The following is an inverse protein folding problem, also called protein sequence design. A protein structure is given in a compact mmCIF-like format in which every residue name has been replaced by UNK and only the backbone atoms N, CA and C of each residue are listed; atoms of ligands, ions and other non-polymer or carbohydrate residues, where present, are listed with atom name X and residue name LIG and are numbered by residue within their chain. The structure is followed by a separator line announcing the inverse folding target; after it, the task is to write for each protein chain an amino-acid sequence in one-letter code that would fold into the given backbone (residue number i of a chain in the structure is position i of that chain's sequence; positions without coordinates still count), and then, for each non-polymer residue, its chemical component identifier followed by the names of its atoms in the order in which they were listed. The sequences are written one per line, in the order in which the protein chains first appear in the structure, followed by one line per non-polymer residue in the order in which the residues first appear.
data_IF_242156805370
#
_entry.id   IF_242156805370
#
_cell.length_a   1.000
_cell.length_b   1.000
_cell.length_c   1.000
_cell.angle_alpha   90.00
_cell.angle_beta   90.00
_cell.angle_gamma   90.00
#
_symmetry.space_group_name_H-M   'P 1'
#
loop_
_entity.id
_entity.type
_entity.pdbx_description
1 polymer ?
#
# COMPACT_ATOMS: atom_id res chain seq x y z
N UNK A 1 -27.48 -3.40 19.73
CA UNK A 1 -26.55 -3.53 19.86
C UNK A 1 -25.37 -3.57 18.57
N UNK A 2 -24.65 -2.45 18.44
CA UNK A 2 -23.67 -2.83 17.39
C UNK A 2 -22.31 -3.28 16.90
N UNK A 3 -22.20 -3.46 16.29
CA UNK A 3 -21.14 -4.64 15.89
C UNK A 3 -19.97 -3.62 14.85
N UNK A 4 -18.86 -3.55 14.77
CA UNK A 4 -17.25 -3.53 13.95
C UNK A 4 -16.65 -4.41 13.52
N UNK A 5 -16.77 -4.82 12.55
CA UNK A 5 -15.59 -5.72 11.65
C UNK A 5 -14.55 -5.09 11.17
N UNK A 6 -13.20 -5.53 11.25
CA UNK A 6 -12.43 -4.68 10.58
C UNK A 6 -11.77 -6.04 9.38
N UNK A 7 -11.52 -5.61 8.18
CA UNK A 7 -10.89 -6.24 6.97
C UNK A 7 -10.00 -5.44 6.79
N UNK A 8 -8.82 -6.50 6.87
CA UNK A 8 -7.21 -5.59 6.55
C UNK A 8 -6.54 -6.68 5.26
N UNK A 9 -6.03 -5.13 4.83
CA UNK A 9 -5.40 -5.27 3.54
C UNK A 9 -4.08 -5.21 3.62
N UNK A 10 -3.08 -6.41 4.50
CA UNK A 10 -1.90 -6.07 5.17
C UNK A 10 -0.97 -5.37 4.10
N UNK A 11 -0.76 -6.04 2.83
CA UNK A 11 -0.30 -5.75 1.38
C UNK A 11 0.15 -4.07 1.05
N UNK A 12 -1.24 -3.74 1.51
CA UNK A 12 -1.16 -2.03 1.31
C UNK A 12 -1.20 -1.41 2.57
N UNK A 13 -1.34 -1.77 3.84
CA UNK A 13 -1.48 -1.50 4.74
C UNK A 13 -2.21 -1.12 5.32
N UNK A 14 -3.36 -1.20 5.11
CA UNK A 14 -5.06 -0.53 4.63
C UNK A 14 -6.05 -0.75 5.66
N UNK A 15 -6.89 -0.93 5.95
CA UNK A 15 -8.55 -1.18 6.60
C UNK A 15 -9.42 -0.89 5.89
N UNK A 16 -10.10 -1.74 6.07
CA UNK A 16 -12.06 -1.36 5.81
C UNK A 16 -12.52 -1.98 6.41
N UNK A 17 -14.14 -1.18 6.72
CA UNK A 17 -14.83 -1.86 8.05
C UNK A 17 -16.32 -2.24 7.41
N UNK A 18 -16.67 -3.43 8.19
CA UNK A 18 -17.81 -3.30 8.12
C UNK A 18 -18.61 -3.16 9.50
N UNK A 19 -19.85 -2.13 9.85
CA UNK A 19 -19.84 -1.71 11.19
C UNK A 19 -22.02 -1.67 10.88
N UNK A 20 -22.61 -1.85 11.64
CA UNK A 20 -24.15 -1.76 11.95
C UNK A 20 -24.46 -2.61 13.33
N UNK A 21 -25.90 -2.79 12.91
CA UNK A 21 -26.86 -3.16 14.20
C UNK A 21 -26.91 -4.47 13.67
N UNK A 22 -28.30 -5.24 14.17
CA UNK A 22 -28.63 -6.63 14.63
C UNK A 22 -29.07 -7.08 12.70
N UNK A 23 -29.38 -6.14 11.90
CA UNK A 23 -30.39 -6.44 10.92
C UNK A 23 -29.31 -6.07 9.68
N UNK A 24 -28.65 -4.44 9.87
CA UNK A 24 -28.25 -3.57 8.82
C UNK A 24 -26.95 -3.20 9.30
N UNK A 25 -25.97 -3.10 8.04
CA UNK A 25 -24.93 -2.55 8.25
C UNK A 25 -24.47 -1.63 7.38
N UNK A 26 -23.74 -0.90 7.39
CA UNK A 26 -22.68 0.23 6.53
C UNK A 26 -21.22 -0.37 6.17
N UNK A 27 -21.08 -0.49 5.05
CA UNK A 27 -19.43 -1.04 4.51
C UNK A 27 -18.62 0.56 4.08
N UNK A 28 -17.49 0.45 5.19
CA UNK A 28 -16.73 1.93 4.87
C UNK A 28 -15.16 1.58 4.20
N UNK A 29 -14.81 2.42 3.03
CA UNK A 29 -14.03 2.65 2.25
C UNK A 29 -13.40 0.92 1.47
N UNK A 30 -14.79 0.12 1.02
CA UNK A 30 -14.19 -1.21 0.79
C UNK A 30 -13.34 -1.51 0.16
N UNK A 31 -12.49 -2.52 -0.15
CA UNK A 31 -11.34 -2.77 -0.98
C UNK A 31 -12.01 -3.26 -2.13
N UNK A 32 -11.33 -3.60 -3.08
CA UNK A 32 -11.88 -3.85 -4.78
C UNK A 32 -12.37 -5.36 -4.73
N UNK A 33 -11.63 -6.33 -3.89
CA UNK A 33 -12.25 -7.53 -3.85
C UNK A 33 -13.65 -7.60 -2.58
N UNK A 34 -14.62 -7.29 -3.37
CA UNK A 34 -15.95 -7.26 -2.46
C UNK A 34 -16.27 -8.13 -1.95
N UNK A 35 -15.99 -9.46 -2.07
CA UNK A 35 -16.20 -10.84 -1.33
C UNK A 35 -15.47 -10.91 -0.45
N UNK A 36 -14.46 -10.26 0.26
CA UNK A 36 -14.68 -10.11 1.38
C UNK A 36 -15.70 -9.86 2.65
N UNK A 37 -15.94 -8.74 1.71
CA UNK A 37 -17.08 -7.54 2.96
C UNK A 37 -18.40 -8.31 2.85
N UNK A 38 -18.69 -9.29 1.54
CA UNK A 38 -20.14 -10.01 1.68
C UNK A 38 -19.78 -11.15 2.42
N UNK A 39 -18.93 -11.50 2.33
CA UNK A 39 -18.60 -12.88 3.42
C UNK A 39 -18.84 -12.43 5.02
N UNK A 40 -18.06 -11.01 5.42
CA UNK A 40 -18.03 -10.58 6.19
C UNK A 40 -19.83 -10.16 7.16
N UNK A 41 -20.35 -9.65 6.11
CA UNK A 41 -22.09 -9.64 6.23
C UNK A 41 -22.66 -11.04 6.74
N UNK A 42 -22.39 -12.11 5.51
CA UNK A 42 -23.26 -13.22 5.63
C UNK A 42 -23.48 -13.55 7.02
N UNK A 43 -21.44 -13.17 7.14
CA UNK A 43 -21.13 -14.57 9.03
C UNK A 43 -22.02 -13.51 9.91
N UNK A 44 -22.33 -12.46 10.16
CA UNK A 44 -22.81 -11.76 10.91
C UNK A 44 -24.30 -11.38 10.43
N UNK A 45 -25.32 -12.40 9.45
CA UNK A 45 -26.27 -12.15 9.20
C UNK A 45 -27.02 -11.04 8.64
N UNK A 46 -26.51 -9.91 8.15
CA UNK A 46 -26.78 -8.63 7.90
C UNK A 46 -27.12 -8.07 6.22
N UNK A 47 -27.91 -7.43 6.44
CA UNK A 47 -27.79 -6.67 4.67
C UNK A 47 -27.07 -5.63 5.05
N UNK A 48 -26.39 -5.06 3.74
CA UNK A 48 -25.60 -3.97 3.89
C UNK A 48 -26.46 -3.00 3.00
N UNK A 49 -26.98 -1.94 4.16
CA UNK A 49 -27.89 -1.17 3.38
C UNK A 49 -26.83 0.10 3.23
N UNK A 50 -25.77 0.37 3.35
CA UNK A 50 -25.00 1.28 3.16
C UNK A 50 -23.55 1.28 2.80
N UNK A 51 -22.69 1.79 1.54
CA UNK A 51 -21.61 1.91 1.35
C UNK A 51 -21.31 3.34 1.39
N UNK A 52 -20.06 3.13 1.81
CA UNK A 52 -19.47 4.60 2.27
C UNK A 52 -17.82 5.38 1.86
N UNK A 53 -17.81 5.99 1.25
CA UNK A 53 -15.99 5.98 0.65
C UNK A 53 -15.85 7.98 1.88
N UNK A 54 -14.51 7.73 2.52
CA UNK A 54 -13.99 8.77 3.05
C UNK A 54 -13.52 9.83 2.28
N UNK A 55 -13.32 9.36 0.97
CA UNK A 55 -12.50 9.85 -0.05
C UNK A 55 -12.38 9.53 -1.00
N UNK A 56 -11.51 9.71 -2.22
CA UNK A 56 -11.34 9.35 -3.17
C UNK A 56 -9.87 8.99 -2.84
N UNK A 57 -9.72 7.46 -2.98
CA UNK A 57 -8.26 6.85 -2.40
C UNK A 57 -7.25 6.82 -3.55
N UNK A 58 -6.22 7.32 -3.38
CA UNK A 58 -4.95 7.09 -3.97
C UNK A 58 -4.12 5.68 -4.16
N UNK A 59 -4.42 4.90 -3.47
CA UNK A 59 -3.33 3.91 -3.04
C UNK A 59 -4.22 2.63 -3.17
N UNK A 60 -5.54 2.75 -3.90
CA UNK A 60 -5.97 1.03 -4.26
C UNK A 60 -7.62 1.89 -4.78
N UNK A 61 -7.47 0.36 -5.92
CA UNK A 61 -8.86 0.37 -7.04
C UNK A 61 -10.41 0.47 -5.48
N UNK A 62 -10.88 1.31 -5.36
CA UNK A 62 -12.12 1.04 -4.55
C UNK A 62 -13.19 -0.13 -4.62
N UNK A 63 -13.85 -0.85 -4.35
CA UNK A 63 -14.85 -1.86 -4.54
C UNK A 63 -16.30 -1.13 -4.18
N UNK A 64 -16.53 0.23 -3.88
CA UNK A 64 -17.56 0.89 -3.00
C UNK A 64 -18.86 0.60 -4.05
N UNK A 65 -18.08 1.68 -5.57
CA UNK A 65 -19.02 0.90 -6.66
C UNK A 65 -19.64 -0.14 -7.06
N UNK A 66 -19.22 -1.25 -7.17
CA UNK A 66 -19.22 -2.55 -7.34
C UNK A 66 -20.22 -3.08 -6.24
N UNK A 67 -19.44 -2.79 -5.00
CA UNK A 67 -20.28 -3.44 -3.96
C UNK A 67 -21.88 -2.51 -3.64
N UNK A 68 -22.25 -1.49 -4.38
CA UNK A 68 -23.48 -1.28 -3.86
C UNK A 68 -24.31 -1.38 -5.11
N UNK A 69 -23.80 -1.79 -6.28
CA UNK A 69 -24.77 -2.75 -7.57
C UNK A 69 -24.95 -3.38 -6.83
N UNK A 70 -24.00 -4.49 -6.66
CA UNK A 70 -24.83 -5.83 -6.04
C UNK A 70 -25.62 -6.15 -4.86
N UNK A 71 -25.41 -5.20 -3.93
CA UNK A 71 -26.50 -5.27 -2.73
C UNK A 71 -27.65 -4.45 -2.61
N UNK A 72 -27.32 -3.86 -3.67
CA UNK A 72 -28.58 -2.31 -3.99
C UNK A 72 -28.25 -1.44 -2.39
N UNK A 73 -27.03 -1.11 -2.04
CA UNK A 73 -27.06 -0.57 -0.92
C UNK A 73 -26.94 0.89 -1.09
N UNK A 74 -27.41 2.28 -0.94
CA UNK A 74 -27.22 3.61 -0.83
C UNK A 74 -25.37 3.84 -0.80
N UNK A 75 -24.87 4.31 -2.09
CA UNK A 75 -23.54 4.57 -2.21
C UNK A 75 -23.38 6.04 -1.83
N UNK A 76 -22.97 6.33 -0.54
CA UNK A 76 -22.41 7.31 0.25
C UNK A 76 -21.19 8.10 -0.62
N UNK A 77 -20.71 8.97 -1.16
CA UNK A 77 -19.43 9.86 -1.32
C UNK A 77 -19.50 10.95 -0.96
N UNK A 78 -18.06 11.77 -0.74
CA UNK A 78 -18.39 13.58 -0.45
C UNK A 78 -18.81 14.42 -1.11
N UNK A 79 -19.68 14.94 -1.20
CA UNK A 79 -20.55 16.09 -1.76
C UNK A 79 -19.59 17.00 -2.78
N UNK A 80 -18.35 16.65 -2.74
CA UNK A 80 -17.56 17.89 -3.42
C UNK A 80 -16.16 16.69 -3.91
N UNK A 81 -16.24 15.63 -3.96
CA UNK A 81 -15.83 14.61 -4.99
C UNK A 81 -16.36 14.56 -6.26
N UNK A 82 -15.13 15.03 -7.15
CA UNK A 82 -15.62 14.83 -8.30
C UNK A 82 -15.68 13.03 -8.65
N UNK A 83 -17.23 12.51 -9.63
CA UNK A 83 -16.88 11.15 -9.56
C UNK A 83 -17.80 11.39 -11.06
N UNK A 84 -17.59 10.11 -11.98
CA UNK A 84 -18.84 9.91 -13.14
C UNK A 84 -19.90 9.47 -13.00
N UNK A 85 -19.80 8.54 -12.19
CA UNK A 85 -20.98 7.58 -11.89
C UNK A 85 -22.03 8.00 -10.28
N UNK A 86 -23.60 7.39 -10.93
CA UNK A 86 -24.48 7.70 -9.55
C UNK A 86 -23.99 7.43 -8.55
N UNK A 87 -24.19 8.66 -7.42
CA UNK A 87 -24.64 8.62 -5.70
C UNK A 87 -25.29 8.92 -5.48
N UNK A 88 -25.02 8.79 -4.15
CA UNK A 88 -25.58 9.51 -3.31
C UNK A 88 -24.87 10.95 -2.57
N UNK A 89 -24.54 12.12 -2.68
CA UNK A 89 -23.58 13.27 -2.54
C UNK A 89 -24.17 13.44 -0.75
N UNK A 90 -23.07 13.29 0.01
CA UNK A 90 -22.95 13.31 1.34
C UNK A 90 -22.36 14.97 1.75
N UNK A 91 -23.29 15.67 2.76
CA UNK A 91 -22.63 17.25 2.93
C UNK A 91 -21.92 17.05 4.62
N UNK A 92 -21.42 17.70 5.35
CA UNK A 92 -21.18 17.79 6.75
C UNK A 92 -22.75 18.07 7.69
N UNK A 93 -22.59 16.89 8.38
CA UNK A 93 -23.85 16.91 9.10
C UNK A 93 -24.97 15.96 8.72
N UNK A 94 -24.73 15.34 7.75
CA UNK A 94 -25.86 14.54 7.09
C UNK A 94 -25.61 13.54 7.85
N UNK A 95 -26.81 12.92 8.10
CA UNK A 95 -26.87 11.44 9.18
C UNK A 95 -28.17 10.52 7.83
N UNK A 96 -27.70 9.17 8.59
CA UNK A 96 -28.46 8.28 7.35
C UNK A 96 -28.73 7.18 8.51
N UNK A 97 -30.05 6.73 8.81
CA UNK A 97 -30.11 5.28 9.56
C UNK A 97 -29.66 4.26 9.07
N UNK A 98 -28.78 3.80 9.62
CA UNK A 98 -27.94 2.06 9.28
C UNK A 98 -29.19 1.22 9.93
N UNK A 99 -29.10 1.10 11.20
CA UNK A 99 -30.04 0.23 11.62
C UNK A 99 -31.06 0.74 12.39
N UNK A 100 -32.22 1.05 11.91
CA UNK A 100 -33.29 1.95 12.69
C UNK A 100 -34.17 1.00 14.60
N UNK A 101 -33.85 -0.30 13.98
CA UNK A 101 -34.66 -1.00 14.85
C UNK A 101 -33.65 -1.01 16.20
N UNK A 102 -31.90 -1.15 15.73
CA UNK A 102 -31.18 -0.96 16.49
C UNK A 102 -30.78 0.47 17.10
N UNK A 103 -31.73 1.69 16.52
CA UNK A 103 -31.06 2.88 16.56
C UNK A 103 -29.66 3.29 16.67
N UNK A 104 -29.08 2.42 15.61
CA UNK A 104 -28.06 3.24 14.81
C UNK A 104 -27.68 3.10 13.60
N UNK A 105 -27.10 4.69 14.03
CA UNK A 105 -27.07 6.29 12.84
C UNK A 105 -25.64 6.13 12.54
N UNK A 106 -25.45 7.03 10.97
CA UNK A 106 -24.29 7.28 10.39
C UNK A 106 -24.31 8.73 10.28
N UNK A 107 -23.23 9.51 10.44
CA UNK A 107 -23.57 11.08 10.89
C UNK A 107 -22.01 11.43 10.29
N UNK A 108 -22.24 11.91 8.58
CA UNK A 108 -20.76 12.12 8.28
C UNK A 108 -20.42 13.98 8.61
N UNK A 109 -18.92 13.52 8.77
CA UNK A 109 -18.06 14.94 9.48
C UNK A 109 -17.18 15.56 8.58
N UNK A 110 -17.28 16.64 7.66
CA UNK A 110 -16.05 17.09 6.71
C UNK A 110 -15.04 17.52 8.19
N UNK A 111 -13.85 16.47 6.96
CA UNK A 111 -12.87 16.45 7.65
C UNK A 111 -11.40 16.73 6.58
N UNK A 112 -11.77 18.09 5.81
CA UNK A 112 -10.60 18.21 4.74
C UNK A 112 -8.70 18.32 5.12
N UNK A 113 -8.40 17.67 4.53
CA UNK A 113 -6.71 17.65 4.52
C UNK A 113 -6.03 17.11 3.71
N UNK A 114 -6.18 15.11 4.32
CA UNK A 114 -5.42 14.42 3.27
C UNK A 114 -5.84 14.57 1.80
N UNK A 115 -7.15 14.81 1.44
CA UNK A 115 -7.79 14.92 0.44
C UNK A 115 -8.79 16.52 1.10
N UNK A 116 -9.61 17.48 0.02
CA UNK A 116 -10.09 18.77 0.05
C UNK A 116 -11.37 18.04 0.32
N UNK A 117 -11.93 17.05 -0.18
CA UNK A 117 -13.39 16.66 0.38
C UNK A 117 -13.22 15.78 0.99
N UNK A 118 -12.33 15.26 1.86
CA UNK A 118 -12.62 14.02 2.93
C UNK A 118 -13.21 13.98 3.91
N UNK A 119 -14.25 13.14 3.74
CA UNK A 119 -15.34 13.04 4.69
C UNK A 119 -15.01 11.80 6.41
N UNK A 120 -15.10 12.27 7.65
CA UNK A 120 -15.36 10.95 8.53
C UNK A 120 -16.48 10.41 8.67
N UNK A 121 -16.40 9.46 9.40
CA UNK A 121 -18.21 9.10 9.89
C UNK A 121 -18.57 8.75 10.82
N UNK A 122 -18.97 8.81 11.89
CA UNK A 122 -19.51 8.95 13.18
C UNK A 122 -20.66 8.02 12.92
N UNK A 123 -20.47 6.52 14.14
CA UNK A 123 -21.05 5.54 14.15
C UNK A 123 -21.95 5.87 15.51
N UNK A 124 -23.03 6.28 15.63
CA UNK A 124 -23.96 6.71 16.40
C UNK A 124 -24.72 5.10 17.03
N UNK A 125 -24.33 4.78 18.74
CA UNK A 125 -26.04 4.05 19.14
C UNK A 125 -27.01 4.58 19.88
N UNK A 126 -27.98 4.93 19.65
CA UNK A 126 -28.76 5.32 20.57
C UNK A 126 -28.60 7.02 20.74
N UNK A 127 -28.03 8.15 19.74
CA UNK A 127 -27.59 9.31 19.38
C UNK A 127 -26.17 9.51 19.80
N UNK A 128 -25.49 8.68 20.80
CA UNK A 128 -23.88 8.51 21.43
C UNK A 128 -22.89 8.05 20.09
N UNK A 129 -21.77 8.52 19.75
CA UNK A 129 -21.05 8.55 18.98
C UNK A 129 -20.22 6.87 19.93
N UNK A 130 -20.28 6.18 18.83
CA UNK A 130 -19.03 4.80 19.65
C UNK A 130 -17.95 4.61 18.83
N UNK A 131 -17.91 4.93 17.80
CA UNK A 131 -16.96 4.87 16.56
C UNK A 131 -16.74 5.68 15.21
N UNK A 132 -15.76 6.22 15.28
CA UNK A 132 -15.60 7.04 13.84
C UNK A 132 -14.21 6.54 13.29
N UNK A 133 -14.74 6.38 11.94
CA UNK A 133 -14.54 5.93 10.89
C UNK A 133 -13.81 7.35 9.97
N UNK A 134 -12.24 7.46 9.81
CA UNK A 134 -11.29 8.52 10.28
C UNK A 134 -10.49 8.59 8.81
N UNK A 135 -11.03 7.70 7.73
CA UNK A 135 -10.50 7.44 6.67
C UNK A 135 -8.55 8.10 6.75
N UNK A 136 -8.24 8.75 5.86
CA UNK A 136 -6.75 8.74 5.76
C UNK A 136 -6.95 10.37 6.60
N UNK A 137 -7.78 11.10 7.57
CA UNK A 137 -7.85 12.28 8.10
C UNK A 137 -6.54 11.78 9.36
N UNK A 138 -7.55 11.67 10.75
CA UNK A 138 -7.05 11.42 11.74
C UNK A 138 -6.51 9.53 11.76
N UNK A 139 -4.97 9.45 12.15
CA UNK A 139 -4.27 8.25 11.78
C UNK A 139 -4.06 8.13 13.24
N UNK A 140 -3.47 7.14 13.33
CA UNK A 140 -2.76 6.70 14.98
C UNK A 140 -1.58 7.49 15.37
N UNK A 141 -1.85 8.06 16.55
CA UNK A 141 -0.53 9.08 16.35
C UNK A 141 0.10 9.84 15.58
N UNK A 142 -0.68 10.06 14.62
CA UNK A 142 -0.33 10.73 13.25
C UNK A 142 -1.61 11.18 12.24
N UNK A 143 -1.47 11.90 11.16
CA UNK A 143 -2.69 12.03 10.07
C UNK A 143 -2.09 11.69 8.36
N UNK A 144 -2.88 11.74 8.01
CA UNK A 144 -2.79 11.43 6.24
C UNK A 144 -1.82 12.78 5.57
N UNK A 145 -1.37 12.71 4.93
CA UNK A 145 -0.58 13.07 3.96
C UNK A 145 -1.73 14.44 3.19
N UNK A 146 -1.02 15.67 3.14
CA UNK A 146 -1.96 16.81 2.59
C UNK A 146 -1.45 16.76 1.18
N UNK A 147 -0.47 16.20 0.75
CA UNK A 147 0.08 16.23 -0.84
C UNK A 147 -0.31 15.26 -1.98
N UNK A 148 -1.26 14.68 -2.19
CA UNK A 148 -1.05 13.29 -3.36
C UNK A 148 -1.99 14.19 -4.28
N UNK A 149 -2.80 15.26 -3.87
CA UNK A 149 -3.73 15.92 -4.92
C UNK A 149 -3.13 17.19 -5.55
N UNK A 150 -2.46 17.90 -5.26
CA UNK A 150 -1.94 19.08 -6.20
C UNK A 150 -1.16 19.38 -4.85
N UNK A 151 0.15 19.73 -5.67
CA UNK A 151 1.31 20.18 -4.60
C UNK A 151 1.24 21.65 -4.23
N UNK A 152 0.20 22.48 -5.16
CA UNK A 152 0.11 23.91 -4.66
C UNK A 152 -0.82 24.19 -3.61
N UNK A 153 -1.53 22.78 -3.03
CA UNK A 153 -2.68 22.53 -2.27
C UNK A 153 -1.88 22.49 -0.93
N UNK A 154 -0.79 21.57 -1.10
CA UNK A 154 -0.25 21.27 0.34
C UNK A 154 -0.35 22.03 1.39
N UNK A 155 0.26 22.89 1.78
CA UNK A 155 0.38 23.50 2.82
C UNK A 155 -0.66 23.73 3.27
N UNK A 156 -1.87 24.41 2.67
CA UNK A 156 -3.40 24.57 2.98
C UNK A 156 -4.02 23.49 3.54
N UNK A 157 -3.67 22.64 2.86
CA UNK A 157 -4.60 21.15 3.08
C UNK A 157 -3.94 20.54 4.77
N UNK A 158 -2.28 20.57 4.81
CA UNK A 158 -1.84 20.41 6.17
C UNK A 158 -2.09 21.18 7.15
N UNK A 159 -3.29 22.42 6.93
CA UNK A 159 -3.66 23.15 7.83
C UNK A 159 -5.54 22.83 8.34
N UNK A 160 -5.39 22.69 6.82
CA UNK A 160 -7.02 21.95 7.75
C UNK A 160 -7.15 20.49 7.97
N UNK A 161 -6.18 19.95 7.70
CA UNK A 161 -5.51 18.61 8.43
C UNK A 161 -5.60 19.05 9.96
N UNK A 162 -5.08 19.60 10.21
CA UNK A 162 -4.96 20.11 12.44
C UNK A 162 -6.56 20.81 12.72
N UNK A 163 -6.59 21.27 11.65
CA UNK A 163 -7.93 21.84 11.79
C UNK A 163 -9.19 21.02 12.12
N UNK A 164 -9.45 19.55 11.12
CA UNK A 164 -10.06 18.62 11.21
C UNK A 164 -9.68 18.02 12.41
N UNK A 165 -8.63 17.49 12.56
CA UNK A 165 -8.39 17.21 13.59
C UNK A 165 -9.28 17.75 15.14
N UNK A 166 -9.01 18.65 15.09
CA UNK A 166 -9.42 19.82 16.43
C UNK A 166 -10.80 19.63 16.63
N UNK A 167 -11.03 19.49 15.66
CA UNK A 167 -13.07 19.12 15.26
C UNK A 167 -13.30 18.07 15.92
N UNK A 168 -12.71 16.55 15.00
CA UNK A 168 -13.23 15.20 15.77
C UNK A 168 -12.82 15.33 16.89
N UNK A 169 -11.61 16.17 17.84
CA UNK A 169 -11.49 16.16 19.37
C UNK A 169 -12.48 17.01 19.90
N UNK A 170 -12.99 18.43 19.59
CA UNK A 170 -14.06 18.78 20.02
C UNK A 170 -15.59 18.01 20.17
N UNK A 171 -15.53 17.72 19.16
CA UNK A 171 -17.24 17.13 18.53
C UNK A 171 -17.41 16.27 19.02
N UNK A 172 -16.67 14.96 19.09
CA UNK A 172 -16.81 13.20 19.68
C UNK A 172 -15.96 13.36 21.52
N UNK A 173 -17.28 12.39 21.95
CA UNK A 173 -16.78 11.48 23.05
C UNK A 173 -15.08 11.40 23.28
N UNK A 174 -14.37 11.12 24.22
CA UNK A 174 -12.75 10.35 24.47
C UNK A 174 -13.21 9.30 24.32
N UNK A 175 -14.06 8.35 24.59
CA UNK A 175 -14.32 6.92 24.43
C UNK A 175 -14.52 6.73 23.07
N UNK A 176 -14.62 7.21 22.31
CA UNK A 176 -15.00 7.05 20.95
C UNK A 176 -14.17 6.63 20.20
N UNK A 177 -14.18 5.28 19.63
CA UNK A 177 -12.76 4.37 18.96
C UNK A 177 -12.48 5.33 17.78
N UNK A 178 -11.44 5.45 17.34
CA UNK A 178 -10.82 5.90 16.38
C UNK A 178 -10.35 4.97 15.27
N UNK A 179 -11.12 5.24 13.87
CA UNK A 179 -10.47 3.90 13.19
C UNK A 179 -10.09 4.46 12.12
N UNK A 180 -9.27 4.16 11.29
CA UNK A 180 -8.57 4.95 10.52
C UNK A 180 -8.52 3.67 8.94
N UNK A 181 -8.66 4.34 7.70
CA UNK A 181 -8.09 3.44 6.74
C UNK A 181 -6.77 3.29 6.40
N UNK A 182 -6.03 4.29 6.81
CA UNK A 182 -4.49 3.74 6.85
C UNK A 182 -3.24 4.01 7.79
N UNK A 183 -2.23 4.08 7.72
CA UNK A 183 -1.25 3.74 9.17
C UNK A 183 -0.32 2.43 9.34
N UNK A 184 -1.03 1.06 9.10
CA UNK A 184 -0.57 -0.14 9.09
C UNK A 184 0.48 -0.37 8.16
N UNK A 185 1.10 0.49 7.86
CA UNK A 185 2.46 0.54 6.61
C UNK A 185 2.19 1.06 5.20
N UNK A 186 0.86 1.34 5.51
CA UNK A 186 0.51 2.22 4.20
C UNK A 186 1.65 3.99 4.06
N UNK A 187 1.33 4.40 2.61
CA UNK A 187 2.54 5.12 2.16
C UNK A 187 1.22 6.49 2.24
N UNK A 188 0.10 6.27 2.34
CA UNK A 188 -0.70 7.62 2.66
C UNK A 188 -0.56 8.07 4.25
N UNK A 189 0.48 7.29 5.74
CA UNK A 189 0.66 7.93 6.52
C UNK A 189 1.45 8.77 6.42
N UNK A 190 1.07 9.73 6.99
CA UNK A 190 2.49 11.04 7.02
C UNK A 190 3.95 10.79 8.08
N UNK A 191 3.77 9.80 8.96
CA UNK A 191 4.57 8.77 9.74
C UNK A 191 3.95 7.90 10.26
N UNK A 192 4.86 6.30 10.61
CA UNK A 192 4.52 5.29 11.08
C UNK A 192 3.65 5.64 12.69
N UNK A 193 2.73 4.20 11.94
CA UNK A 193 1.42 4.50 12.98
C UNK A 193 2.15 3.37 14.43
N UNK A 194 2.18 4.09 15.78
CA UNK A 194 1.90 3.17 16.97
C UNK A 194 0.79 1.93 17.63
N UNK A 195 1.17 0.73 17.15
CA UNK A 195 -0.31 0.24 17.69
C UNK A 195 -1.41 -0.19 16.50
N UNK A 196 -2.43 -0.93 17.27
CA UNK A 196 -3.69 -1.20 16.44
C UNK A 196 -4.59 -0.80 16.70
N UNK A 197 -4.99 0.01 18.22
CA UNK A 197 -6.01 0.48 18.65
C UNK A 197 -6.09 2.18 18.93
N UNK A 198 -6.51 2.74 18.80
CA UNK A 198 -7.08 4.20 19.79
C UNK A 198 -8.40 5.04 19.51
N UNK A 199 -8.46 6.24 20.52
CA UNK A 199 -9.85 6.70 20.54
C UNK A 199 -9.47 8.38 20.68
N UNK A 200 -10.26 8.86 20.60
CA UNK A 200 -10.33 10.49 20.78
C UNK A 200 -9.51 11.10 21.84
N UNK A 201 -9.79 10.76 23.02
CA UNK A 201 -8.91 10.74 24.15
C UNK A 201 -7.62 10.75 23.95
N UNK A 202 -7.23 9.20 23.87
CA UNK A 202 -5.41 8.98 23.51
C UNK A 202 -5.12 9.45 22.59
N UNK A 203 -5.54 10.10 21.40
CA UNK A 203 -4.95 10.98 20.01
C UNK A 203 -4.56 12.39 20.69
N UNK A 204 -6.25 13.07 21.52
CA UNK A 204 -6.01 14.34 22.45
C UNK A 204 -4.74 14.34 23.32
N UNK A 205 -4.44 13.24 23.44
CA UNK A 205 -2.92 13.34 24.96
C UNK A 205 -1.71 13.38 23.57
N UNK A 206 -1.78 12.72 22.77
CA UNK A 206 -0.88 11.95 21.74
C UNK A 206 -0.48 12.31 20.55
N UNK A 207 -1.37 12.45 19.81
CA UNK A 207 -1.16 12.82 18.29
C UNK A 207 -0.73 14.11 18.54
N UNK A 208 0.33 14.56 17.36
CA UNK A 208 0.76 15.80 16.90
C UNK A 208 0.13 16.65 16.30
N UNK A 209 -0.76 16.53 15.93
CA UNK A 209 -2.07 17.47 15.55
C UNK A 209 -2.98 18.03 16.35
N UNK A 210 -2.90 17.64 17.87
CA UNK A 210 -3.24 18.13 18.78
C UNK A 210 -3.18 18.39 19.70
N UNK A 211 -1.46 18.39 20.12
CA UNK A 211 -0.85 18.25 20.90
C UNK A 211 0.34 20.35 20.49
N UNK A 212 0.64 20.05 19.42
CA UNK A 212 1.46 21.25 18.73
C UNK A 212 0.75 22.57 18.07
N UNK A 213 1.21 23.44 17.97
CA UNK A 213 0.10 24.91 17.29
C UNK A 213 0.64 24.80 15.50
N UNK A 214 -0.45 24.71 14.82
CA UNK A 214 -0.54 24.68 13.64
C UNK A 214 0.59 24.60 12.79
N UNK A 215 1.03 26.02 13.17
CA UNK A 215 2.13 26.67 12.36
C UNK A 215 3.52 25.37 12.51
N UNK A 216 3.80 24.92 13.35
CA UNK A 216 4.85 23.95 14.14
C UNK A 216 4.55 22.36 13.15
N UNK A 217 2.86 21.95 13.57
CA UNK A 217 2.44 21.10 13.08
C UNK A 217 3.10 21.01 11.53
N UNK A 218 2.53 21.87 10.81
CA UNK A 218 2.47 22.09 9.32
C UNK A 218 4.23 21.75 8.67
N UNK A 219 4.82 22.49 9.38
CA UNK A 219 6.76 22.66 9.22
C UNK A 219 6.97 21.10 9.29
N UNK A 220 6.84 20.23 10.19
CA UNK A 220 6.71 19.52 10.97
C UNK A 220 6.39 18.04 10.12
N UNK A 221 5.09 18.08 9.74
CA UNK A 221 4.32 17.72 8.31
C UNK A 221 5.07 17.43 7.62
N UNK A 222 5.40 18.37 6.88
CA UNK A 222 5.85 18.76 5.40
C UNK A 222 7.29 18.18 4.84
N UNK A 223 7.95 18.57 6.44
CA UNK A 223 9.38 18.11 6.28
C UNK A 223 9.46 17.01 6.36
N UNK A 224 8.46 15.83 7.21
CA UNK A 224 8.14 14.53 7.04
C UNK A 224 8.02 14.00 5.70
N UNK A 225 7.52 14.58 4.65
CA UNK A 225 7.05 13.91 3.71
C UNK A 225 7.88 13.30 2.91
N UNK A 226 7.63 11.63 2.45
CA UNK A 226 8.41 10.91 1.89
C UNK A 226 7.71 10.73 0.66
N UNK A 227 8.73 10.09 -0.82
CA UNK A 227 8.05 9.82 -1.71
C UNK A 227 6.74 8.59 -1.59
N UNK A 228 5.55 8.91 -2.64
CA UNK A 228 5.06 7.76 -2.87
C UNK A 228 5.38 6.64 -3.65
N UNK A 229 4.70 5.68 -3.95
CA UNK A 229 4.28 5.07 -5.23
C UNK A 229 3.70 5.49 -6.02
N UNK A 230 3.99 5.40 -7.40
CA UNK A 230 4.42 5.88 -8.86
C UNK A 230 2.76 5.39 -9.16
N UNK A 231 2.26 4.54 -9.06
CA UNK A 231 0.87 3.94 -9.29
C UNK A 231 -0.19 4.68 -8.51
N UNK A 232 0.46 5.50 -7.60
CA UNK A 232 -1.17 6.63 -7.01
C UNK A 232 -1.31 7.46 -7.79
N UNK A 233 -0.51 7.92 -8.72
CA UNK A 233 -1.52 8.74 -10.04
C UNK A 233 -2.10 8.19 -10.73
N UNK A 234 -2.45 7.37 -10.58
CA UNK A 234 -3.49 6.42 -11.69
C UNK A 234 -5.12 5.96 -10.61
N UNK A 235 -4.68 5.96 -9.38
CA UNK A 235 -5.64 5.35 -8.57
C UNK A 235 -7.23 6.55 -8.43
N UNK A 236 -6.38 7.63 -7.86
CA UNK A 236 -8.00 8.73 -8.21
C UNK A 236 -8.50 8.89 -9.22
N UNK A 237 -7.89 8.88 -10.30
CA UNK A 237 -8.43 8.72 -11.44
C UNK A 237 -9.31 7.96 -11.81
N UNK A 238 -8.92 6.35 -11.82
CA UNK A 238 -9.42 5.48 -11.64
C UNK A 238 -11.03 5.26 -10.78
N UNK A 239 -10.54 5.44 -9.65
CA UNK A 239 -11.63 5.67 -8.46
C UNK A 239 -12.80 6.67 -8.85
N UNK A 240 -12.70 7.92 -9.45
CA UNK A 240 -13.24 8.70 -9.64
C UNK A 240 -13.89 8.40 -11.21
N UNK A 241 -13.53 7.77 -12.40
CA UNK A 241 -14.30 7.44 -13.50
C UNK A 241 -15.22 6.25 -13.20
N UNK A 242 -14.98 5.57 -11.69
CA UNK A 242 -16.20 4.50 -11.61
C UNK A 242 -15.29 3.23 -11.91
N UNK A 243 -14.27 2.19 -11.51
CA UNK A 243 -14.03 1.22 -11.51
C UNK A 243 -14.94 -0.15 -11.94
N UNK A 244 -14.20 -0.81 -13.24
CA UNK A 244 -15.21 -1.71 -13.47
C UNK A 244 -15.04 -2.72 -12.63
N UNK A 245 -16.03 -3.71 -12.34
CA UNK A 245 -16.11 -4.94 -11.94
C UNK A 245 -14.87 -5.68 -12.01
N UNK A 246 -14.51 -6.54 -10.38
CA UNK A 246 -13.24 -7.28 -10.42
C UNK A 246 -13.50 -8.39 -11.30
N UNK A 247 -12.32 -8.77 -12.03
CA UNK A 247 -12.15 -10.07 -13.30
C UNK A 247 -11.15 -10.65 -12.49
N UNK A 248 -11.24 -12.04 -11.74
CA UNK A 248 -10.27 -12.51 -11.11
C UNK A 248 -10.36 -14.23 -12.34
N UNK A 249 -10.83 -13.55 -13.01
CA UNK A 249 -10.46 -15.34 -14.55
C UNK A 249 -9.06 -15.63 -14.62
N UNK A 250 -8.57 -16.56 -14.28
CA UNK A 250 -7.12 -17.04 -14.00
C UNK A 250 -6.63 -16.69 -15.76
N UNK A 251 -5.58 -15.83 -15.83
CA UNK A 251 -5.00 -15.79 -16.82
C UNK A 251 -4.00 -16.64 -17.88
N UNK A 252 -4.18 -16.94 -18.59
CA UNK A 252 -3.53 -17.94 -19.54
C UNK A 252 -2.35 -18.39 -19.31
N UNK A 253 -2.03 -19.50 -19.18
CA UNK A 253 -0.83 -20.43 -18.88
C UNK A 253 0.00 -19.98 -20.09
N UNK A 254 1.20 -19.63 -19.94
CA UNK A 254 2.80 -19.50 -20.87
C UNK A 254 3.45 -20.42 -20.16
N UNK A 255 4.04 -21.44 -21.91
CA UNK A 255 4.69 -22.34 -21.01
C UNK A 255 6.26 -21.37 -21.60
N UNK A 256 7.45 -22.21 -21.43
CA UNK A 256 8.95 -21.85 -21.70
C UNK A 256 9.16 -21.07 -23.27
N UNK A 257 8.36 -21.24 -24.14
CA UNK A 257 8.98 -20.53 -25.13
C UNK A 257 8.00 -19.35 -25.08
N UNK A 258 6.59 -19.17 -24.69
CA UNK A 258 6.13 -17.80 -24.56
C UNK A 258 6.76 -17.04 -23.75
N UNK A 259 7.23 -17.91 -22.37
CA UNK A 259 7.88 -17.10 -21.74
C UNK A 259 8.79 -15.95 -22.25
N UNK A 260 9.81 -16.80 -22.67
CA UNK A 260 11.01 -16.20 -23.60
C UNK A 260 10.57 -15.44 -24.37
N UNK A 261 9.40 -15.59 -25.45
CA UNK A 261 8.89 -14.27 -26.13
C UNK A 261 8.51 -13.34 -25.58
N UNK A 262 7.89 -13.28 -24.39
CA UNK A 262 7.23 -12.32 -23.89
C UNK A 262 8.56 -11.88 -23.23
N UNK A 263 9.36 -12.30 -22.31
CA UNK A 263 10.86 -11.48 -22.17
C UNK A 263 11.66 -10.65 -23.20
N UNK A 264 11.54 -11.23 -24.37
CA UNK A 264 12.58 -10.69 -25.52
C UNK A 264 11.46 -9.56 -25.92
N UNK A 265 9.96 -9.31 -25.62
CA UNK A 265 9.23 -8.15 -26.50
C UNK A 265 9.05 -7.21 -25.12
N UNK A 266 9.81 -7.46 -24.08
CA UNK A 266 9.90 -6.49 -22.91
C UNK A 266 8.81 -6.49 -21.75
N UNK A 267 7.81 -7.65 -21.70
CA UNK A 267 6.77 -7.86 -20.90
C UNK A 267 8.12 -7.82 -19.45
N UNK A 268 7.19 -7.74 -18.54
CA UNK A 268 7.64 -7.93 -17.11
C UNK A 268 7.64 -9.23 -16.58
N UNK A 269 7.90 -10.17 -16.61
CA UNK A 269 8.22 -11.27 -16.34
C UNK A 269 8.49 -11.19 -15.06
N UNK A 270 7.60 -11.38 -13.58
CA UNK A 270 7.49 -11.71 -12.45
C UNK A 270 7.60 -12.69 -11.94
N UNK A 271 8.91 -13.24 -10.74
CA UNK A 271 8.66 -14.63 -10.21
C UNK A 271 8.52 -14.40 -8.76
N UNK A 272 7.42 -14.89 -8.60
CA UNK A 272 6.64 -15.05 -7.05
C UNK A 272 7.34 -15.57 -5.65
N UNK A 273 8.15 -15.88 -6.43
CA UNK A 273 9.16 -16.88 -5.44
C UNK A 273 9.14 -16.41 -4.05
N UNK A 274 10.00 -16.76 -3.33
CA UNK A 274 10.74 -16.41 -1.89
C UNK A 274 12.42 -16.16 -2.35
N UNK A 275 12.93 -15.16 -2.22
CA UNK A 275 13.80 -14.54 -2.40
C UNK A 275 15.28 -15.44 -2.22
N UNK A 276 15.34 -16.39 -1.61
CA UNK A 276 16.16 -17.45 -2.01
C UNK A 276 16.33 -18.26 -2.62
N UNK A 277 15.31 -18.60 -3.06
CA UNK A 277 14.56 -19.63 -4.36
C UNK A 277 14.78 -18.82 -5.68
N UNK A 278 14.73 -17.40 -5.55
CA UNK A 278 15.22 -16.70 -6.77
C UNK A 278 16.65 -17.09 -7.08
N UNK A 279 17.10 -16.42 -5.94
CA UNK A 279 18.69 -16.25 -6.70
C UNK A 279 19.42 -17.27 -6.61
N UNK A 280 19.10 -18.75 -6.21
CA UNK A 280 19.33 -20.10 -6.80
C UNK A 280 19.23 -20.60 -7.78
N UNK A 281 18.20 -19.76 -8.01
CA UNK A 281 17.89 -20.35 -9.79
C UNK A 281 16.41 -19.79 -9.90
N UNK A 282 16.51 -19.09 -11.51
CA UNK A 282 15.34 -17.95 -11.88
C UNK A 282 15.40 -18.29 -13.35
N UNK A 283 14.39 -17.63 -14.11
CA UNK A 283 14.90 -17.47 -15.45
C UNK A 283 15.35 -16.22 -16.12
N UNK A 284 16.24 -16.27 -16.63
CA UNK A 284 17.38 -15.06 -16.84
C UNK A 284 16.47 -13.95 -17.30
N UNK A 285 16.64 -12.67 -17.23
CA UNK A 285 15.92 -11.44 -17.40
C UNK A 285 14.56 -11.52 -16.53
N UNK A 286 13.75 -12.10 -15.84
CA UNK A 286 12.98 -12.20 -14.83
C UNK A 286 13.25 -11.31 -13.59
N UNK A 287 12.28 -10.57 -12.92
CA UNK A 287 12.19 -10.07 -11.48
C UNK A 287 12.05 -10.62 -10.72
N UNK A 288 12.32 -10.81 -9.10
CA UNK A 288 11.87 -11.53 -7.99
C UNK A 288 10.46 -10.08 -7.55
N UNK A 289 9.36 -10.57 -7.25
CA UNK A 289 8.73 -9.90 -6.33
C UNK A 289 8.02 -10.86 -5.42
N UNK A 290 8.42 -11.42 -4.14
CA UNK A 290 7.87 -12.28 -3.50
C UNK A 290 6.11 -11.73 -3.49
N UNK A 291 5.85 -13.16 -3.21
CA UNK A 291 4.35 -12.89 -3.37
C UNK A 291 3.51 -12.28 -1.72
N UNK A 292 4.40 -13.50 -0.80
CA UNK A 292 4.23 -13.01 0.54
C UNK A 292 4.88 -11.26 1.02
N UNK A 293 4.00 -10.29 1.22
CA UNK A 293 4.95 -9.23 1.31
C UNK A 293 4.07 -8.33 1.02
N UNK A 294 4.65 -7.33 0.06
CA UNK A 294 4.36 -6.08 -0.28
C UNK A 294 3.90 -6.43 -1.85
N UNK A 295 3.67 -6.83 -1.81
CA UNK A 295 3.75 -7.74 -3.90
C UNK A 295 3.17 -6.33 -4.82
N UNK A 296 1.95 -5.87 -4.01
CA UNK A 296 1.01 -4.92 -5.02
C UNK A 296 1.73 -3.76 -5.00
N UNK A 297 2.38 -3.25 -3.95
CA UNK A 297 3.01 -2.08 -3.38
C UNK A 297 3.75 -1.50 -4.25
N UNK A 298 5.27 -2.82 -4.15
CA UNK A 298 6.29 -2.54 -5.01
C UNK A 298 6.28 -3.15 -6.36
N UNK A 299 5.57 -4.28 -6.74
CA UNK A 299 5.44 -4.37 -8.24
C UNK A 299 4.62 -2.90 -8.98
N UNK A 300 3.64 -2.59 -8.52
CA UNK A 300 2.94 -1.30 -9.22
C UNK A 300 3.68 0.04 -9.10
N UNK A 301 4.58 -0.35 -7.88
CA UNK A 301 5.55 1.29 -7.77
C UNK A 301 6.38 1.42 -9.20
N UNK A 302 7.50 -0.26 -9.39
CA UNK A 302 8.02 -0.65 -10.10
C UNK A 302 8.18 -0.51 -11.62
N UNK A 303 6.80 -1.02 -11.61
CA UNK A 303 6.40 -1.51 -13.03
C UNK A 303 6.31 -0.14 -13.88
N UNK A 304 6.31 -0.06 -15.40
CA UNK A 304 5.94 1.43 -15.66
C UNK A 304 4.50 1.41 -16.44
N UNK A 305 3.91 2.20 -16.18
CA UNK A 305 2.37 2.09 -16.12
C UNK A 305 1.66 1.54 -17.48
N UNK A 306 0.79 0.55 -17.11
CA UNK A 306 0.25 -0.43 -18.78
C UNK A 306 0.97 -1.46 -19.01
N UNK A 307 2.37 -1.63 -18.40
CA UNK A 307 3.19 -2.57 -18.70
C UNK A 307 2.49 -3.97 -18.95
N UNK A 308 2.66 -4.55 -19.57
CA UNK A 308 2.01 -5.89 -19.19
C UNK A 308 2.67 -7.13 -18.48
N UNK A 309 2.14 -7.71 -17.87
CA UNK A 309 2.48 -8.86 -16.57
C UNK A 309 2.72 -10.38 -16.84
N UNK A 310 3.78 -11.06 -16.41
CA UNK A 310 3.10 -12.32 -16.65
C UNK A 310 4.02 -12.51 -15.42
N UNK A 311 3.13 -13.90 -14.83
CA UNK A 311 3.61 -14.05 -13.18
C UNK A 311 4.17 -15.51 -13.30
N UNK A 312 4.80 -15.75 -12.53
CA UNK A 312 5.50 -17.49 -12.43
C UNK A 312 5.51 -17.62 -10.98
N UNK A 313 4.77 -18.69 -10.46
CA UNK A 313 4.22 -18.49 -9.41
C UNK A 313 4.78 -20.59 -8.59
N UNK A 314 4.83 -20.77 -7.85
CA UNK A 314 4.80 -22.26 -7.00
C UNK A 314 4.07 -23.03 -7.84
N UNK A 315 2.75 -22.42 -7.51
CA UNK A 315 1.12 -22.70 -7.22
C UNK A 315 0.28 -22.45 -7.61
N UNK A 316 -1.09 -22.60 -8.25
CA UNK A 316 -1.88 -22.23 -8.58
C UNK A 316 -2.61 -20.87 -8.16
N UNK A 317 -2.44 -21.73 -6.23
CA UNK A 317 -2.81 -20.81 -5.56
C UNK A 317 -2.43 -19.89 -4.99
N UNK A 318 -0.75 -19.75 -5.35
CA UNK A 318 -0.24 -18.03 -4.73
C UNK A 318 -0.25 -17.46 -5.86
N UNK A 319 -0.63 -18.07 -7.34
CA UNK A 319 -1.11 -17.18 -8.20
C UNK A 319 -2.28 -16.14 -8.36
N UNK A 320 -3.49 -17.07 -7.78
CA UNK A 320 -4.71 -16.67 -7.70
C UNK A 320 -4.40 -15.22 -6.93
N UNK A 321 -3.78 -15.41 -5.42
CA UNK A 321 -3.50 -15.09 -4.24
C UNK A 321 -3.20 -13.42 -4.47
N UNK A 322 -2.10 -13.82 -5.57
CA UNK A 322 -0.92 -12.55 -6.48
C UNK A 322 -1.93 -11.80 -7.21
N UNK A 323 -2.48 -12.58 -8.60
CA UNK A 323 -3.67 -11.55 -8.89
C UNK A 323 -4.44 -10.65 -8.28
N UNK A 324 -5.30 -11.58 -7.23
CA UNK A 324 -6.04 -10.63 -6.12
C UNK A 324 -5.80 -9.26 -5.65
N UNK A 325 -4.33 -9.42 -5.14
CA UNK A 325 -3.58 -8.59 -4.66
C UNK A 325 -2.94 -7.09 -5.85
N UNK A 326 -2.67 -7.77 -6.90
CA UNK A 326 -2.27 -7.13 -7.69
C UNK A 326 -3.65 -6.41 -8.62
N UNK A 327 -4.80 -6.67 -8.44
CA UNK A 327 -5.75 -6.47 -9.05
C UNK A 327 -6.11 -5.16 -7.65
N UNK A 328 -6.04 -5.15 -6.65
CA UNK A 328 -6.46 -3.72 -5.48
C UNK A 328 -5.39 -2.35 -6.00
N UNK A 329 -4.33 -2.92 -6.76
CA UNK A 329 -3.68 -1.52 -7.51
C UNK A 329 -3.67 -1.52 -9.00
N UNK A 330 -4.69 -1.67 -9.65
CA UNK A 330 -5.00 -1.42 -11.10
C UNK A 330 -4.49 -2.47 -12.06
N UNK A 331 -3.51 -3.04 -11.25
CA UNK A 331 -2.80 -4.23 -12.45
C UNK A 331 -3.83 -5.67 -12.33
N UNK A 332 -5.43 -5.32 -13.04
CA UNK A 332 -6.19 -5.95 -12.78
C UNK A 332 -6.57 -7.79 -13.37
N UNK A 333 -5.43 -7.63 -14.66
CA UNK A 333 -5.22 -8.83 -15.23
C UNK A 333 -4.11 -9.17 -15.70
N UNK A 334 -3.14 -10.18 -14.95
CA UNK A 334 -1.60 -10.45 -15.66
C UNK A 334 -1.97 -10.70 -17.38
N UNK A 335 -1.09 -10.85 -18.03
CA UNK A 335 -1.11 -10.63 -19.90
C UNK A 335 -0.78 -12.34 -19.83
N UNK A 336 -0.21 -13.09 -19.06
CA UNK A 336 -0.15 -14.59 -18.62
C UNK A 336 0.18 -14.84 -17.81
N UNK A 337 0.59 -16.34 -17.06
CA UNK A 337 1.17 -17.08 -16.13
C UNK A 337 1.63 -18.23 -16.49
N UNK A 338 2.76 -19.11 -15.21
CA UNK A 338 2.70 -19.81 -15.36
C UNK A 338 3.14 -20.40 -14.00
N UNK A 339 2.96 -21.71 -13.54
CA UNK A 339 3.00 -22.43 -11.99
C UNK A 339 3.99 -23.55 -12.44
N UNK A 340 4.99 -23.89 -11.06
CA UNK A 340 5.57 -24.68 -11.15
C UNK A 340 7.15 -24.28 -10.82
N UNK A 341 8.54 -24.92 -11.39
CA UNK A 341 9.85 -24.96 -10.95
C UNK A 341 9.93 -23.57 -12.10
N UNK A 342 11.38 -23.40 -11.77
CA UNK A 342 12.53 -22.60 -12.84
C UNK A 342 12.18 -23.72 -14.08
N UNK A 343 12.98 -24.97 -13.66
CA UNK A 343 12.95 -25.95 -14.72
C UNK A 343 11.86 -25.97 -16.19
N UNK A 344 10.93 -25.97 -15.39
CA UNK A 344 9.64 -26.11 -16.43
C UNK A 344 8.92 -24.39 -16.86
N UNK A 345 9.75 -23.57 -16.56
CA UNK A 345 9.54 -22.46 -17.07
C UNK A 345 10.68 -22.12 -18.20
N UNK A 346 11.67 -22.59 -18.47
CA UNK A 346 13.25 -22.51 -19.30
C UNK A 346 12.72 -23.60 -20.43
N UNK A 347 13.29 -23.09 -21.69
CA UNK A 347 13.33 -24.21 -22.95
C UNK A 347 14.24 -25.05 -22.77
N UNK A 348 13.78 -26.39 -22.98
CA UNK A 348 14.51 -27.85 -22.88
C UNK A 348 16.18 -27.88 -22.85
N UNK A 349 17.07 -27.88 -21.73
CA UNK A 349 18.46 -27.58 -21.82
C UNK A 349 19.47 -26.33 -21.49
N UNK A 350 18.29 -25.80 -21.14
CA UNK A 350 18.95 -24.34 -20.44
C UNK A 350 18.76 -24.87 -19.07
N UNK A 351 19.79 -23.91 -18.23
CA UNK A 351 20.11 -23.69 -17.08
C UNK A 351 19.48 -22.71 -16.43
N UNK A 352 18.83 -22.64 -15.43
CA UNK A 352 18.29 -21.48 -14.61
C UNK A 352 19.84 -20.70 -14.53
N UNK A 353 19.41 -18.95 -14.33
CA UNK A 353 20.52 -17.75 -14.07
C UNK A 353 20.58 -18.14 -12.31
N UNK A 354 21.24 -17.56 -11.97
CA UNK A 354 21.59 -17.20 -10.12
C UNK A 354 22.55 -16.38 -9.73
N UNK A 355 22.47 -15.48 -8.68
CA UNK A 355 23.64 -14.67 -8.05
C UNK A 355 23.26 -15.03 -6.85
N UNK A 356 24.45 -14.85 -6.07
CA UNK A 356 25.09 -15.45 -4.70
C UNK A 356 23.94 -14.37 -3.75
N UNK A 357 24.00 -15.03 -2.51
CA UNK A 357 23.94 -14.18 -1.63
C UNK A 357 24.68 -14.00 -0.51
N UNK A 358 24.80 -12.90 0.28
CA UNK A 358 25.59 -12.44 1.12
C UNK A 358 24.57 -11.93 2.31
N UNK A 359 25.85 -11.66 3.68
CA UNK A 359 25.08 -10.97 4.87
C UNK A 359 26.31 -9.65 4.67
N UNK A 360 25.91 -8.56 5.40
CA UNK A 360 26.89 -7.45 6.19
C UNK A 360 28.47 -8.16 6.64
N UNK A 361 27.99 -9.12 7.32
CA UNK A 361 29.41 -9.81 7.23
C UNK A 361 30.46 -10.50 6.50
N UNK A 362 29.69 -10.99 5.94
CA UNK A 362 29.93 -11.11 3.90
C UNK A 362 30.73 -10.37 3.34
N UNK A 363 29.83 -8.98 3.28
CA UNK A 363 30.69 -7.83 2.44
C UNK A 363 32.00 -7.45 3.47
N UNK A 364 31.96 -7.12 4.57
CA UNK A 364 33.15 -6.67 5.23
C UNK A 364 34.42 -8.00 5.27
N UNK A 365 33.95 -8.88 5.19
CA UNK A 365 35.20 -10.08 5.14
C UNK A 365 35.66 -10.04 3.45
N UNK A 366 34.98 -9.73 2.57
CA UNK A 366 35.05 -9.45 1.06
C UNK A 366 35.70 -8.00 1.16
N UNK A 367 35.32 -7.07 1.69
CA UNK A 367 36.09 -5.73 1.80
C UNK A 367 35.05 -4.80 0.92
N UNK A 368 34.55 -4.41 1.31
CA UNK A 368 33.76 -2.97 0.91
C UNK A 368 34.24 -2.07 0.09
N UNK A 369 35.58 -1.61 -0.11
CA UNK A 369 36.51 -0.86 -0.93
C UNK A 369 36.85 -0.98 -2.03
N UNK A 370 36.63 -2.85 -1.84
CA UNK A 370 36.72 -3.60 -3.83
C UNK A 370 35.66 -3.92 -4.76
N UNK A 371 34.29 -3.38 -4.04
CA UNK A 371 32.95 -3.27 -4.69
C UNK A 371 32.19 -2.53 -4.80
N UNK A 372 31.05 -2.06 -5.87
CA UNK A 372 30.11 -1.41 -5.70
C UNK A 372 29.17 -1.79 -4.33
N UNK A 373 29.02 -1.02 -3.42
CA UNK A 373 28.19 -1.11 -2.61
C UNK A 373 26.77 -0.23 -2.73
N UNK A 374 26.02 -0.93 -3.38
CA UNK A 374 24.17 -0.20 -3.42
C UNK A 374 23.46 -0.11 -2.50
N UNK A 375 23.24 0.90 -2.13
CA UNK A 375 21.96 1.07 -1.00
C UNK A 375 20.99 1.39 -2.06
N UNK A 376 20.09 0.87 -1.68
CA UNK A 376 18.61 1.01 -2.03
C UNK A 376 17.33 1.22 -1.33
N UNK A 377 17.52 1.31 -0.25
CA UNK A 377 17.11 2.23 1.07
C UNK A 377 16.30 4.02 0.70
N UNK A 378 15.65 4.10 1.32
CA UNK A 378 14.87 5.78 0.98
C UNK A 378 15.58 6.79 1.38
N UNK A 379 15.45 7.93 1.38
CA UNK A 379 16.39 9.70 1.47
C UNK A 379 16.40 9.10 2.96
N UNK A 380 15.39 8.42 3.51
CA UNK A 380 14.47 9.29 5.31
C UNK A 380 14.92 7.90 6.34
N UNK A 381 15.74 6.47 5.11
CA UNK A 381 16.04 5.50 6.14
C UNK A 381 18.02 6.13 6.03
N UNK A 382 18.20 6.72 4.72
CA UNK A 382 19.74 6.80 4.48
C UNK A 382 20.40 8.28 5.52
N UNK A 383 19.58 9.14 5.66
CA UNK A 383 19.82 10.55 6.70
C UNK A 383 20.23 9.64 7.99
N UNK A 384 19.87 8.60 8.38
CA UNK A 384 19.85 8.21 9.79
C UNK A 384 21.31 7.45 9.90
N UNK A 385 21.87 7.07 8.56
CA UNK A 385 23.41 6.42 8.95
C UNK A 385 23.35 5.53 6.92
N UNK A 386 24.49 5.24 6.68
CA UNK A 386 25.04 4.52 5.80
C UNK A 386 26.82 4.21 5.39
N UNK A 387 26.61 3.34 4.73
CA UNK A 387 28.45 2.55 4.58
C UNK A 387 29.18 3.68 3.66
N UNK A 388 30.19 4.32 4.19
CA UNK A 388 30.71 5.11 3.93
C UNK A 388 31.49 4.71 2.11
N UNK A 389 30.98 5.75 1.21
CA UNK A 389 31.36 4.91 0.20
C UNK A 389 30.38 4.18 -0.72
N UNK A 390 29.57 3.73 -0.04
CA UNK A 390 28.24 3.72 -1.03
C UNK A 390 27.38 4.64 -1.61
N UNK A 391 27.62 3.87 -2.94
CA UNK A 391 25.98 4.60 -4.03
C UNK A 391 24.86 4.60 -3.61
N UNK A 392 24.06 5.47 -3.81
CA UNK A 392 22.92 5.41 -3.43
C UNK A 392 21.77 5.93 -4.46
N UNK A 393 20.74 4.72 -4.33
CA UNK A 393 19.61 5.01 -5.39
C UNK A 393 18.40 4.51 -5.09
N UNK A 394 17.70 5.02 -4.38
CA UNK A 394 16.18 4.40 -3.56
C UNK A 394 15.29 3.47 -5.01
N UNK A 395 15.42 2.14 -4.21
CA UNK A 395 14.90 1.13 -5.22
C UNK A 395 13.61 1.70 -5.86
N UNK A 396 12.84 2.23 -5.91
CA UNK A 396 11.95 3.20 -6.66
C UNK A 396 12.57 4.10 -8.10
N UNK A 397 13.27 4.01 -8.13
CA UNK A 397 14.44 5.00 -8.74
C UNK A 397 15.20 3.54 -9.35
N UNK A 398 15.65 2.85 -9.66
CA UNK A 398 16.32 1.98 -9.56
C UNK A 398 16.53 1.14 -11.18
N UNK A 399 15.29 1.14 -11.46
CA UNK A 399 15.44 0.28 -12.34
C UNK A 399 15.04 1.90 -13.89
N UNK A 400 14.91 3.03 -13.72
CA UNK A 400 15.31 3.93 -14.90
C UNK A 400 16.96 4.27 -14.39
N UNK A 401 17.83 4.38 -13.18
CA UNK A 401 18.79 4.69 -13.33
C UNK A 401 19.81 3.88 -13.32
N UNK A 402 19.68 2.62 -13.38
CA UNK A 402 20.37 1.50 -13.84
C UNK A 402 21.95 1.71 -14.31
N UNK A 403 22.14 2.65 -15.09
CA UNK A 403 23.37 3.32 -16.04
C UNK A 403 24.08 4.10 -15.00
N UNK A 404 23.86 4.42 -14.34
CA UNK A 404 24.07 5.30 -13.34
C UNK A 404 24.93 4.20 -11.93
N UNK A 405 24.95 3.20 -12.00
CA UNK A 405 25.71 2.09 -11.08
C UNK A 405 26.99 1.68 -11.50
N UNK A 406 27.70 2.60 -10.56
CA UNK A 406 28.88 2.04 -11.44
C UNK A 406 29.55 0.60 -11.53
N UNK A 407 30.65 0.52 -12.82
CA UNK A 407 31.17 -0.83 -13.36
C UNK A 407 31.50 -1.80 -12.12
N UNK A 408 31.66 -3.06 -12.30
CA UNK A 408 32.16 -3.93 -11.24
C UNK A 408 31.17 -4.81 -10.71
N UNK A 409 31.41 -5.75 -10.01
CA UNK A 409 30.46 -6.60 -8.68
C UNK A 409 29.81 -5.49 -7.75
N UNK A 410 28.35 -5.66 -7.88
CA UNK A 410 27.30 -4.84 -7.18
C UNK A 410 26.89 -5.89 -5.76
N UNK A 411 27.63 -5.19 -4.43
CA UNK A 411 26.69 -5.54 -3.10
C UNK A 411 25.75 -4.86 -3.03
N UNK A 412 24.57 -5.56 -3.03
CA UNK A 412 23.12 -4.81 -3.10
C UNK A 412 22.47 -4.70 -1.46
N UNK A 413 22.36 -3.76 -0.72
CA UNK A 413 21.59 -3.86 0.24
C UNK A 413 20.52 -3.05 0.30
N UNK A 414 19.62 -3.50 1.24
CA UNK A 414 18.26 -2.38 1.82
C UNK A 414 18.23 -2.36 3.38
N UNK A 415 17.35 -1.87 3.95
CA UNK A 415 16.97 -2.28 5.73
C UNK A 415 16.59 -3.72 5.90
N UNK A 416 16.38 -4.89 5.38
CA UNK A 416 16.10 -6.11 5.34
C UNK A 416 15.87 -7.10 4.64
N UNK A 417 16.85 -7.00 3.56
CA UNK A 417 16.92 -7.53 2.52
C UNK A 417 15.70 -7.97 1.62
N UNK A 418 14.55 -7.95 1.43
CA UNK A 418 13.67 -7.64 0.49
C UNK A 418 13.47 -6.65 -0.41
N UNK A 419 13.92 -5.42 -0.47
CA UNK A 419 14.14 -4.39 -1.67
C UNK A 419 15.51 -4.85 -2.18
N UNK A 420 16.49 -5.31 -1.49
CA UNK A 420 17.77 -5.41 -1.72
C UNK A 420 17.42 -6.92 -3.28
N UNK A 421 16.54 -7.93 -2.82
CA UNK A 421 15.90 -8.76 -3.82
C UNK A 421 15.58 -8.59 -4.86
N UNK A 422 14.99 -7.68 -5.02
CA UNK A 422 14.18 -7.15 -5.85
C UNK A 422 15.06 -6.06 -6.63
N UNK A 423 16.24 -5.35 -6.40
CA UNK A 423 17.22 -4.68 -7.09
C UNK A 423 18.36 -5.44 -7.40
N UNK A 424 18.82 -6.99 -6.68
CA UNK A 424 19.46 -7.98 -7.10
C UNK A 424 18.62 -8.14 -8.46
N UNK A 425 17.29 -8.29 -8.77
CA UNK A 425 16.95 -9.56 -9.75
C UNK A 425 16.96 -7.95 -10.70
N UNK A 426 16.50 -6.67 -10.99
CA UNK A 426 16.90 -5.35 -12.06
C UNK A 426 18.01 -6.01 -12.02
N UNK A 427 18.91 -5.71 -11.41
CA UNK A 427 20.24 -6.00 -11.88
C UNK A 427 20.81 -6.81 -12.90
N UNK A 428 20.46 -8.13 -12.15
CA UNK A 428 21.03 -9.35 -13.24
C UNK A 428 20.29 -9.36 -13.99
N UNK A 429 19.20 -9.36 -14.22
CA UNK A 429 18.60 -8.98 -15.53
C UNK A 429 19.07 -7.88 -16.32
N UNK A 430 20.14 -6.81 -16.09
CA UNK A 430 20.54 -5.71 -16.40
C UNK A 430 21.91 -6.59 -17.40
N UNK A 431 22.62 -8.01 -16.89
CA UNK A 431 23.49 -8.34 -17.49
C UNK A 431 24.85 -7.63 -16.22
N UNK A 432 24.41 -7.47 -15.07
CA UNK A 432 25.58 -7.08 -13.69
C UNK A 432 25.41 -7.96 -13.01
N UNK A 433 27.08 -7.84 -12.60
CA UNK A 433 27.81 -9.15 -11.49
C UNK A 433 26.97 -8.73 -10.35
N UNK A 434 25.63 -9.10 -9.39
CA UNK A 434 25.23 -8.68 -8.44
C UNK A 434 25.80 -9.90 -6.60
N UNK A 435 25.54 -9.39 -5.94
CA UNK A 435 25.35 -10.10 -4.24
C UNK A 435 24.41 -9.26 -3.62
N UNK A 436 23.57 -10.04 -3.74
CA UNK A 436 22.27 -9.55 -2.80
C UNK A 436 22.57 -9.89 -0.82
N UNK A 437 22.72 -9.09 -0.74
CA UNK A 437 22.91 -8.92 1.14
C UNK A 437 21.23 -9.01 2.13
N UNK A 438 21.22 -10.47 2.29
CA UNK A 438 20.22 -10.84 2.79
C UNK A 438 20.00 -10.62 4.66
N UNK A 439 19.95 -9.53 5.04
CA UNK A 439 20.22 -9.44 6.77
C UNK A 439 19.82 -8.12 6.78
N UNK A 440 19.71 -7.82 8.28
CA UNK A 440 19.17 -6.30 8.61
C UNK A 440 20.07 -5.36 8.46
N UNK A 441 20.10 -4.08 8.07
CA UNK A 441 21.08 -2.96 8.40
C UNK A 441 21.63 -2.44 9.58
N UNK A 442 20.98 -3.04 10.44
CA UNK A 442 21.85 -2.49 11.85
C UNK A 442 22.95 -3.69 12.21
N UNK A 443 23.15 -4.93 11.48
CA UNK A 443 24.35 -5.62 11.28
C UNK A 443 25.02 -4.96 10.87
N UNK A 444 25.37 -3.78 9.89
CA UNK A 444 26.42 -3.65 9.14
C UNK A 444 27.48 -3.00 10.42
N UNK A 445 26.40 -2.36 11.03
CA UNK A 445 27.59 -1.95 12.49
C UNK A 445 28.69 -2.96 13.19
N UNK A 446 27.52 -3.94 13.87
CA UNK A 446 28.43 -5.44 14.45
C UNK A 446 29.01 -6.57 13.43
N UNK A 447 29.05 -5.63 11.91
CA UNK A 447 30.04 -6.72 11.10
C UNK A 447 31.00 -5.69 11.33
N UNK A 448 31.72 -4.36 11.75
CA UNK A 448 32.80 -3.56 11.62
C UNK A 448 32.55 -2.83 10.38
N UNK A 449 31.52 -2.37 9.58
CA UNK A 449 31.77 -1.72 8.36
C UNK A 449 31.54 -0.19 8.95
N UNK A 450 32.16 0.79 7.99
CA UNK A 450 32.38 2.37 8.22
C UNK A 450 31.19 2.42 7.94
N UNK A 451 30.31 3.21 8.77
CA UNK A 451 29.04 4.02 8.80
C UNK A 451 29.38 5.68 8.71
N UNK A 452 28.64 6.12 8.11
CA UNK A 452 28.91 7.55 7.97
C UNK A 452 26.46 8.21 8.52
N UNK A 453 27.00 9.43 8.78
CA UNK A 453 25.59 10.40 9.34
C UNK A 453 25.30 11.22 8.47
N UNK A 454 24.51 11.78 8.53
CA UNK A 454 24.39 12.96 7.39
C UNK A 454 23.03 13.57 7.57
#
# INVERSE_FOLDING_TARGET
MFFVDTIELEGLGNRSYLAGGESAAVAVDPPRDIDQVLAAAARRGVRISHVVETHIHNDYVTGGLELARITGARYLVPADAHVAFDRVPVADGDSVDIDPGSGVTLEAIATPGHTPHHTSYALREAGRAVVVFTGGSLLIGTVGRPDLVEPRLTEQLARAQHASAHRLASDLPDETAVLPTHGFGSFCSSAQSEGEETTIGKEKSANSALTVDVDTFVADLLAGLEVVPAYYAHMGPANADGPAPLDLTPPALADADEITARLAAGEWVVDLRNRVAFAEGHVAGSFNFEADGKLATYLAWLIPWGKPVTLLADTAEQLAEAQRELARVGIDRPAAAATGTPADWLPAGQTPASFPRSTFAGLAAHGSSEVVVLDVRRDSERTNGWIEGSVHIPIHELHGRLGEVPPGPVWVHCAGGMRAAIAASLLDAAGRDVVAVDDGFDAASDAGLPLTTG
#
